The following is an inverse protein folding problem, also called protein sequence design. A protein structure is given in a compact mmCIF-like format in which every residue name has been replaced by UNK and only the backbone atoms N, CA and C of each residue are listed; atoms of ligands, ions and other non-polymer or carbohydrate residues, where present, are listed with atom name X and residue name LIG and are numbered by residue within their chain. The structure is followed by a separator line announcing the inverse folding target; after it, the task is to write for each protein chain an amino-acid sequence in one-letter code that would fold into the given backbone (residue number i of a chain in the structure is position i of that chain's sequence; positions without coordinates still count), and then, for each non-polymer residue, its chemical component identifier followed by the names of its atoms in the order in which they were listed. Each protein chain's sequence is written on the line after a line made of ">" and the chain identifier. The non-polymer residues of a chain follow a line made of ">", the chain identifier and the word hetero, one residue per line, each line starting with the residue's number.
data_IF_225101154519
#
_entry.id   IF_225101154519
#
_cell.length_a   1.000
_cell.length_b   1.000
_cell.length_c   1.000
_cell.angle_alpha   90.00
_cell.angle_beta   90.00
_cell.angle_gamma   90.00
#
_symmetry.space_group_name_H-M   'P 1'
#
loop_
_entity.id
_entity.type
_entity.pdbx_description
1 polymer ?
#
# COMPACT_ATOMS: atom_id res chain seq x y z
N UNK A 1 -5.01 -22.48 -5.50
CA UNK A 1 -4.37 -20.91 -5.13
C UNK A 1 -3.37 -20.96 -4.26
N UNK A 2 -2.42 -20.29 -4.49
CA UNK A 2 -1.41 -20.34 -3.44
C UNK A 2 -1.17 -18.79 -2.54
N UNK A 3 -0.98 -19.60 -1.37
CA UNK A 3 -0.76 -18.04 -0.17
C UNK A 3 0.57 -17.95 -0.10
N UNK A 4 1.16 -17.38 0.09
CA UNK A 4 2.34 -16.48 0.62
C UNK A 4 2.21 -15.35 1.43
N UNK A 5 2.94 -15.84 2.69
CA UNK A 5 3.35 -14.89 4.01
C UNK A 5 4.50 -14.32 4.15
N UNK A 6 3.80 -13.27 4.88
CA UNK A 6 5.34 -12.19 5.29
C UNK A 6 5.19 -12.12 6.36
N UNK A 7 5.81 -12.35 7.20
CA UNK A 7 5.80 -11.82 9.09
C UNK A 7 7.48 -10.71 8.80
N UNK A 8 7.43 -10.18 10.18
CA UNK A 8 8.58 -9.62 10.38
C UNK A 8 8.37 -9.40 11.93
N UNK A 9 9.95 -9.33 12.36
CA UNK A 9 10.02 -9.02 14.10
C UNK A 9 10.04 -7.40 14.28
N UNK A 10 10.44 -7.03 13.62
CA UNK A 10 11.11 -5.37 14.15
C UNK A 10 10.24 -4.79 12.54
N UNK A 11 9.75 -4.33 11.95
CA UNK A 11 9.31 -3.96 10.48
C UNK A 11 7.83 -3.72 10.83
N UNK A 12 7.26 -2.90 10.77
CA UNK A 12 6.27 -2.51 11.35
C UNK A 12 5.24 -3.25 10.27
N UNK A 13 3.67 -3.26 10.46
CA UNK A 13 3.14 -3.85 9.81
C UNK A 13 2.24 -3.23 8.48
N UNK A 14 3.06 -1.88 8.64
CA UNK A 14 2.36 -0.76 7.50
C UNK A 14 3.83 -0.81 6.53
N UNK A 15 4.92 -0.56 6.95
CA UNK A 15 6.18 -1.23 6.43
C UNK A 15 5.92 -2.19 5.40
N UNK A 16 5.51 -3.51 6.00
CA UNK A 16 5.53 -5.01 5.27
C UNK A 16 4.30 -5.04 4.67
N UNK A 17 3.36 -4.28 4.33
CA UNK A 17 2.24 -3.86 4.04
C UNK A 17 2.39 -3.22 2.59
N UNK A 18 3.50 -2.32 2.71
CA UNK A 18 4.35 -1.27 1.73
C UNK A 18 5.28 -2.68 0.56
N UNK A 19 5.98 -2.85 1.18
CA UNK A 19 6.74 -4.08 1.01
C UNK A 19 5.63 -5.29 0.18
N UNK A 20 4.78 -5.63 0.43
CA UNK A 20 3.53 -6.94 -0.56
C UNK A 20 3.35 -6.05 -1.75
N UNK A 21 3.01 -4.57 -1.43
CA UNK A 21 2.22 -4.18 -2.72
C UNK A 21 2.70 -3.49 -3.45
N UNK A 22 4.04 -3.68 -2.78
CA UNK A 22 5.14 -2.20 -4.28
C UNK A 22 6.26 -2.90 -4.52
N UNK A 23 6.88 -4.05 -3.84
CA UNK A 23 7.54 -4.72 -4.00
C UNK A 23 7.49 -6.07 -4.53
N UNK A 24 6.72 -6.85 -3.55
CA UNK A 24 6.42 -8.84 -4.22
C UNK A 24 5.43 -8.59 -4.78
N UNK A 25 4.36 -8.13 -4.54
CA UNK A 25 3.36 -7.93 -5.59
C UNK A 25 3.33 -7.75 -7.18
N UNK A 26 3.92 -6.58 -7.55
CA UNK A 26 4.68 -6.39 -9.24
C UNK A 26 5.17 -7.69 -9.34
N UNK A 27 6.27 -7.89 -8.87
CA UNK A 27 7.21 -9.56 -9.35
C UNK A 27 6.44 -10.54 -9.18
N UNK A 28 5.68 -11.02 -8.63
CA UNK A 28 4.57 -12.15 -8.38
C UNK A 28 4.26 -12.16 -9.72
N UNK A 29 2.97 -11.22 -9.89
CA UNK A 29 2.37 -10.70 -11.16
C UNK A 29 3.13 -10.95 -12.36
N UNK A 30 4.03 -10.66 -12.69
CA UNK A 30 5.29 -10.73 -13.87
C UNK A 30 5.68 -11.94 -14.25
N UNK A 31 5.35 -13.11 -13.11
CA UNK A 31 5.76 -14.44 -13.32
C UNK A 31 4.80 -15.01 -14.25
N UNK A 32 5.14 -15.83 -15.13
CA UNK A 32 4.54 -16.50 -16.18
C UNK A 32 3.39 -17.43 -15.51
N UNK A 33 2.40 -17.27 -15.69
CA UNK A 33 0.91 -18.08 -15.21
C UNK A 33 0.38 -17.72 -14.28
N UNK A 34 0.85 -16.15 -13.44
CA UNK A 34 -0.09 -15.79 -12.67
C UNK A 34 -1.19 -15.13 -13.31
N UNK A 35 -2.35 -15.45 -12.98
CA UNK A 35 -3.28 -14.55 -12.85
C UNK A 35 -3.91 -13.27 -11.99
N UNK A 36 -3.45 -13.11 -10.99
CA UNK A 36 -3.96 -12.31 -9.58
C UNK A 36 -2.98 -12.93 -8.70
N UNK A 37 -2.45 -11.28 -8.08
CA UNK A 37 -2.27 -11.44 -6.61
C UNK A 37 -3.15 -10.57 -5.88
N UNK A 38 -3.77 -11.09 -4.75
CA UNK A 38 -4.40 -10.15 -3.72
C UNK A 38 -3.55 -10.03 -2.68
N UNK A 39 -3.45 -8.92 -2.00
CA UNK A 39 -2.81 -8.58 -0.62
C UNK A 39 -4.09 -8.08 0.90
N UNK A 40 -3.72 -9.20 1.64
CA UNK A 40 -4.48 -9.46 3.20
C UNK A 40 -3.72 -8.96 4.19
N UNK A 41 -4.07 -8.51 5.09
CA UNK A 41 -3.58 -7.76 6.25
C UNK A 41 -2.72 -6.49 5.86
N UNK A 42 -1.77 -6.32 7.58
CA UNK A 42 -0.98 -5.03 7.43
C UNK A 42 -2.09 -4.11 7.31
N UNK A 43 -1.56 -2.97 7.17
CA UNK A 43 -1.81 -1.77 7.44
C UNK A 43 -1.51 -0.97 5.90
N UNK A 44 -2.72 -0.02 6.08
CA UNK A 44 -2.84 0.50 4.37
C UNK A 44 -2.50 2.12 4.91
N UNK A 45 -1.42 2.39 3.83
CA UNK A 45 -1.15 4.11 4.42
C UNK A 45 -1.80 4.77 4.11
N UNK A 46 -2.58 6.07 4.86
CA UNK A 46 -3.76 7.07 4.74
C UNK A 46 -2.78 8.55 4.76
N UNK A 47 -3.05 9.42 3.98
CA UNK A 47 -2.70 10.39 4.01
C UNK A 47 -3.72 11.41 4.64
N UNK A 48 -3.84 12.43 5.55
CA UNK A 48 -4.21 13.43 6.06
C UNK A 48 -3.54 15.10 5.86
N UNK A 49 -4.43 15.59 5.28
CA UNK A 49 -4.08 16.88 5.31
C UNK A 49 -5.14 17.66 5.56
N UNK A 50 -4.74 18.69 6.56
CA UNK A 50 -5.43 18.95 7.72
C UNK A 50 -5.43 20.89 7.24
N UNK A 51 -6.14 21.20 6.67
CA UNK A 51 -5.95 22.88 6.12
C UNK A 51 -6.21 23.61 7.05
N UNK A 52 -5.35 24.49 6.83
CA UNK A 52 -5.15 25.66 7.58
C UNK A 52 -6.11 27.01 6.68
N UNK A 53 -7.26 27.12 7.61
CA UNK A 53 -7.86 28.15 6.47
C UNK A 53 -6.77 29.54 6.25
N UNK A 54 -6.28 30.13 7.64
CA UNK A 54 -5.68 31.52 7.32
C UNK A 54 -4.47 31.31 6.64
N UNK A 55 -3.50 30.63 6.67
CA UNK A 55 -2.40 29.76 6.08
C UNK A 55 -3.24 30.00 4.17
N UNK A 56 -4.09 29.53 3.85
CA UNK A 56 -4.71 29.57 2.56
C UNK A 56 -5.14 30.62 2.14
N UNK A 57 -5.79 31.59 3.31
CA UNK A 57 -6.19 33.03 2.58
C UNK A 57 -4.89 33.92 2.34
N UNK A 58 -3.50 33.63 3.31
CA UNK A 58 -2.47 33.96 3.10
C UNK A 58 -2.38 33.90 1.74
N UNK A 59 -1.47 32.94 0.92
CA UNK A 59 -1.12 32.03 -0.17
C UNK A 59 -2.38 32.17 -1.53
N UNK A 60 -3.81 33.06 -1.02
CA UNK A 60 -4.86 32.94 -1.90
C UNK A 60 -5.19 31.50 -2.41
N UNK A 61 -4.94 30.53 -1.84
CA UNK A 61 -5.17 29.09 -2.22
C UNK A 61 -6.36 28.55 -2.04
N UNK A 62 -7.04 28.15 -3.04
CA UNK A 62 -8.79 27.73 -2.75
C UNK A 62 -8.37 26.49 -2.47
N UNK A 63 -10.04 25.93 -2.85
CA UNK A 63 -10.13 24.45 -2.22
C UNK A 63 -10.46 24.10 -3.31
N UNK A 64 -10.26 24.02 -4.45
CA UNK A 64 -10.44 23.54 -5.96
C UNK A 64 -8.74 23.40 -6.35
N UNK A 65 -8.06 23.98 -5.73
CA UNK A 65 -6.62 23.86 -6.49
C UNK A 65 -5.82 22.81 -5.00
N UNK A 66 -6.49 22.64 -3.81
CA UNK A 66 -5.75 21.71 -3.09
C UNK A 66 -6.22 20.07 -3.50
N UNK A 67 -7.83 20.40 -3.99
CA UNK A 67 -8.18 19.43 -4.95
C UNK A 67 -7.79 18.49 -6.07
N UNK A 68 -7.39 19.49 -6.84
CA UNK A 68 -6.68 19.15 -7.97
C UNK A 68 -5.44 18.58 -7.55
N UNK A 69 -4.74 19.61 -6.76
CA UNK A 69 -3.62 18.87 -6.39
C UNK A 69 -3.81 17.39 -5.96
N UNK A 70 -4.26 16.79 -5.50
CA UNK A 70 -4.62 15.65 -5.06
C UNK A 70 -5.02 14.68 -6.09
N UNK A 71 -5.79 15.03 -7.07
CA UNK A 71 -6.01 14.11 -7.87
C UNK A 71 -4.95 13.75 -9.03
N UNK A 72 -4.19 14.89 -8.79
CA UNK A 72 -2.98 15.28 -10.24
C UNK A 72 -2.12 14.26 -9.39
N UNK A 73 -1.65 13.81 -7.98
CA UNK A 73 -0.58 12.95 -8.01
C UNK A 73 -1.24 11.26 -7.72
N UNK A 74 -2.25 11.19 -8.22
CA UNK A 74 -2.59 9.73 -8.20
C UNK A 74 -2.69 8.91 -6.78
N UNK A 75 -3.22 9.73 -5.50
CA UNK A 75 -3.04 9.14 -4.69
C UNK A 75 -4.25 7.64 -4.30
N UNK A 76 -5.08 7.93 -4.97
CA UNK A 76 -5.99 7.07 -5.08
C UNK A 76 -7.30 7.26 -6.28
N UNK A 77 -7.68 6.27 -6.78
CA UNK A 77 -8.88 6.40 -7.79
C UNK A 77 -9.86 7.51 -7.82
N UNK A 78 -10.35 8.24 -6.73
CA UNK A 78 -11.26 8.39 -6.60
C UNK A 78 -10.82 10.24 -5.92
N UNK A 79 -9.33 10.26 -5.69
CA UNK A 79 -8.48 11.60 -5.46
C UNK A 79 -9.44 11.34 -3.89
N UNK A 80 -8.50 12.14 -3.35
CA UNK A 80 -9.16 12.72 -1.60
C UNK A 80 -10.92 12.74 -1.32
N UNK A 81 -10.95 12.63 -0.33
CA UNK A 81 -12.09 13.21 0.30
C UNK A 81 -12.56 14.53 1.67
N UNK A 82 -13.01 14.95 1.25
CA UNK A 82 -13.05 16.12 2.22
C UNK A 82 -14.05 15.96 3.62
N UNK A 83 -13.47 16.21 4.65
CA UNK A 83 -14.28 16.33 5.83
C UNK A 83 -14.16 17.54 6.67
N UNK A 84 -15.23 18.24 6.62
CA UNK A 84 -16.08 19.08 7.26
C UNK A 84 -16.77 19.18 8.79
N UNK A 85 -15.48 19.11 10.28
CA UNK A 85 -15.49 19.25 11.58
C UNK A 85 -15.47 20.50 11.48
N UNK A 86 -16.91 21.43 11.84
CA UNK A 86 -16.95 22.57 12.40
C UNK A 86 -16.54 23.63 11.50
N UNK A 87 -15.01 24.47 12.31
CA UNK A 87 -14.22 24.91 10.94
C UNK A 87 -12.82 24.44 10.84
N UNK A 88 -13.47 23.05 11.06
CA UNK A 88 -11.76 22.02 9.97
C UNK A 88 -12.21 21.40 9.14
N UNK A 89 -11.12 21.45 8.33
CA UNK A 89 -10.84 20.76 6.88
C UNK A 89 -9.75 19.87 7.06
N UNK A 90 -10.15 18.68 6.33
CA UNK A 90 -9.16 17.41 6.36
C UNK A 90 -9.90 16.50 5.34
N UNK A 91 -9.01 16.64 4.28
CA UNK A 91 -8.72 15.76 2.82
C UNK A 91 -8.09 14.36 3.45
N UNK A 92 -8.77 13.63 3.47
CA UNK A 92 -8.54 12.26 4.11
C UNK A 92 -8.64 11.31 2.80
N UNK A 93 -6.90 10.39 2.00
CA UNK A 93 -7.41 9.39 1.42
C UNK A 93 -6.59 8.26 1.41
N UNK A 94 -6.23 7.59 0.88
CA UNK A 94 -5.74 5.90 0.54
C UNK A 94 -4.52 6.57 0.11
N UNK A 95 -3.11 6.74 0.27
CA UNK A 95 -2.01 6.52 -0.52
C UNK A 95 -1.49 5.01 -1.10
N UNK A 96 -2.15 5.56 -2.69
CA UNK A 96 -1.46 4.50 -3.50
C UNK A 96 -0.15 4.55 -5.02
N UNK A 97 0.55 5.44 -3.74
CA UNK A 97 2.01 5.49 -3.87
C UNK A 97 3.00 5.18 -3.38
N UNK A 98 4.12 4.62 -3.65
CA UNK A 98 5.38 4.25 -2.25
C UNK A 98 6.22 5.69 -2.07
N UNK A 99 5.85 6.96 -3.06
CA UNK A 99 6.67 8.22 -2.82
C UNK A 99 5.98 8.91 -1.42
N UNK A 100 6.02 8.76 -0.41
CA UNK A 100 5.36 9.25 0.47
C UNK A 100 5.60 10.45 1.16
N UNK A 101 6.84 10.53 1.24
CA UNK A 101 7.81 12.03 1.11
C UNK A 101 7.45 12.95 0.64
N UNK A 102 7.13 12.87 -0.80
CA UNK A 102 6.98 14.28 -1.29
C UNK A 102 5.43 14.60 -1.47
N UNK A 103 4.58 14.12 -0.91
CA UNK A 103 3.01 14.53 -0.20
C UNK A 103 3.03 16.26 0.04
N UNK A 104 3.52 16.63 1.11
CA UNK A 104 3.55 17.93 1.82
C UNK A 104 4.43 18.51 0.63
N UNK A 105 5.56 18.82 -0.25
CA UNK A 105 6.43 19.16 -1.24
C UNK A 105 5.46 19.18 -2.71
N UNK A 106 4.69 18.76 -2.77
CA UNK A 106 3.38 18.95 -3.61
C UNK A 106 3.06 20.75 -3.81
N UNK A 107 3.05 21.11 -5.00
CA UNK A 107 2.86 22.17 -5.56
C UNK A 107 1.73 22.47 -5.92
N UNK A 108 0.61 23.40 -4.93
CA UNK A 108 -1.02 23.89 -4.83
C UNK A 108 -0.91 24.74 -6.43
N UNK A 109 0.05 25.93 -6.06
CA UNK A 109 0.30 26.80 -6.86
C UNK A 109 1.36 27.31 -6.99
N UNK A 110 2.09 28.87 -8.19
CA UNK A 110 3.11 29.27 -8.14
C UNK A 110 2.14 30.77 -8.26
N UNK A 111 3.43 31.45 -7.15
CA UNK A 111 3.48 32.63 -7.36
C UNK A 111 3.85 33.33 -7.03
N UNK A 112 3.81 34.70 -8.81
CA UNK A 112 5.21 35.43 -8.77
C UNK A 112 6.64 34.93 -9.03
N UNK A 113 6.70 32.89 -9.66
CA UNK A 113 7.48 32.69 -10.03
C UNK A 113 7.82 31.52 -8.03
N UNK A 114 7.17 31.72 -7.16
CA UNK A 114 7.62 31.21 -5.81
C UNK A 114 6.09 29.99 -5.58
N UNK A 115 7.49 28.78 -5.71
CA UNK A 115 6.30 27.56 -5.12
C UNK A 115 5.06 27.98 -3.82
N UNK A 116 4.25 27.94 -4.00
CA UNK A 116 3.35 27.11 -2.68
C UNK A 116 2.74 25.33 -2.80
N UNK A 117 3.15 24.89 -1.02
CA UNK A 117 3.12 23.42 -1.85
C UNK A 117 2.32 23.16 -0.43
N UNK A 118 1.91 22.27 -0.32
CA UNK A 118 0.81 21.70 0.47
C UNK A 118 1.19 22.11 2.28
N UNK A 119 2.34 21.82 2.70
CA UNK A 119 2.99 22.02 3.78
C UNK A 119 3.04 23.29 4.28
N UNK A 120 2.27 24.82 2.87
CA UNK A 120 2.60 26.07 3.34
C UNK A 120 1.42 26.13 3.83
N UNK A 121 0.11 25.48 3.12
CA UNK A 121 -0.89 25.65 3.80
C UNK A 121 -1.73 24.80 4.90
N UNK A 122 -1.27 23.72 5.24
CA UNK A 122 -1.77 22.77 5.98
C UNK A 122 -0.76 21.93 6.37
N UNK A 123 -1.36 20.41 7.38
CA UNK A 123 -0.12 20.01 8.19
C UNK A 123 -0.66 18.90 7.54
N UNK A 124 0.35 18.15 7.39
CA UNK A 124 0.15 16.62 6.36
C UNK A 124 0.79 15.54 7.29
N UNK A 125 0.07 14.70 7.27
CA UNK A 125 0.24 13.07 8.18
C UNK A 125 -0.04 12.42 7.37
N UNK A 126 0.99 11.24 7.94
CA UNK A 126 0.92 10.23 7.27
C UNK A 126 0.68 8.85 7.95
N UNK A 127 0.03 7.44 8.47
CA UNK A 127 -0.16 6.97 8.85
C UNK A 127 -0.87 5.89 8.51
N UNK A 128 -1.62 4.75 9.27
CA UNK A 128 -1.77 3.53 9.28
C UNK A 128 -3.51 4.35 8.82
N UNK A 129 -3.97 3.53 8.31
CA UNK A 129 -6.12 4.06 7.93
C UNK A 129 -6.41 3.32 9.31
N UNK A 130 -7.02 3.58 9.81
CA UNK A 130 -8.07 3.41 11.04
C UNK A 130 -9.69 2.90 10.18
N UNK A 131 -10.55 2.38 10.98
CA UNK A 131 -10.38 1.22 12.01
C UNK A 131 -9.67 -0.21 11.01
N UNK A 132 -8.66 -0.77 11.97
CA UNK A 132 -7.94 -1.63 11.42
C UNK A 132 -8.90 -3.07 11.35
N UNK A 133 -9.56 -3.43 10.19
CA UNK A 133 -10.38 -4.26 10.23
C UNK A 133 -9.72 -5.79 9.47
N UNK A 134 -9.65 -6.98 9.99
CA UNK A 134 -9.57 -7.83 8.88
C UNK A 134 -7.34 -8.09 9.20
N UNK A 135 -7.16 -8.32 10.02
CA UNK A 135 -6.04 -8.38 10.79
C UNK A 135 -5.20 -10.20 10.21
N UNK A 136 -4.46 -10.68 9.47
CA UNK A 136 -3.90 -11.38 8.99
C UNK A 136 -3.02 -12.46 9.95
N UNK A 137 -2.72 -13.13 10.34
CA UNK A 137 -1.31 -14.18 11.25
C UNK A 137 -1.01 -15.15 10.59
N UNK A 138 -0.11 -15.47 10.66
CA UNK A 138 0.75 -16.84 10.35
C UNK A 138 1.60 -17.22 11.90
N UNK A 139 1.40 -18.97 12.44
CA UNK A 139 1.71 -18.90 13.66
C UNK A 139 1.28 -18.22 14.66
N UNK A 140 -0.04 -17.46 15.10
CA UNK A 140 -0.36 -16.17 15.88
C UNK A 140 0.75 -14.95 15.97
N UNK A 141 1.28 -15.37 14.85
CA UNK A 141 2.35 -13.77 14.40
C UNK A 141 1.70 -13.01 13.60
N UNK A 142 1.10 -11.22 13.43
CA UNK A 142 0.94 -10.22 12.79
C UNK A 142 1.58 -10.63 11.56
N UNK A 143 0.59 -11.06 10.46
CA UNK A 143 0.90 -11.30 8.79
C UNK A 143 0.72 -10.63 8.07
N UNK A 144 1.64 -10.54 7.16
CA UNK A 144 0.55 -10.04 5.61
C UNK A 144 0.69 -11.17 4.94
N UNK A 145 -0.60 -11.38 3.96
CA UNK A 145 -0.56 -12.84 3.65
C UNK A 145 -1.06 -12.33 1.70
N UNK A 146 -0.29 -12.97 0.81
CA UNK A 146 -0.57 -12.54 -0.41
C UNK A 146 -1.61 -13.87 -1.16
N UNK A 147 -2.13 -13.83 -1.96
CA UNK A 147 -3.00 -15.07 -2.47
C UNK A 147 -2.74 -15.11 -4.03
N UNK A 148 -2.58 -15.73 -4.35
CA UNK A 148 -2.18 -16.02 -5.90
C UNK A 148 -2.39 -16.87 -6.69
N UNK A 149 -3.18 -15.98 -7.49
CA UNK A 149 -4.15 -17.31 -8.60
C UNK A 149 -3.26 -17.45 -9.96
N UNK A 150 -3.28 -18.99 -9.70
CA UNK A 150 -2.78 -18.94 -11.32
C UNK A 150 -3.93 -18.75 -12.89
N UNK A 151 -3.44 -18.46 -13.36
CA UNK A 151 -3.93 -18.79 -14.87
C UNK A 151 -4.66 -20.71 -15.20
N UNK A 152 -5.45 -20.63 -15.40
CA UNK A 152 -6.23 -22.19 -15.61
C UNK A 152 -5.53 -22.96 -16.37
N UNK A 153 -4.47 -22.95 -17.54
CA UNK A 153 -3.67 -24.15 -18.43
C UNK A 153 -2.25 -23.46 -17.41
N UNK A 154 -2.07 -23.16 -16.28
CA UNK A 154 -0.98 -23.29 -15.92
C UNK A 154 -1.18 -24.39 -14.74
N UNK A 155 0.31 -25.04 -15.41
CA UNK A 155 0.52 -26.55 -13.99
C UNK A 155 0.92 -25.87 -12.40
N UNK A 156 0.32 -26.37 -11.76
CA UNK A 156 0.18 -26.02 -10.02
C UNK A 156 1.96 -25.79 -9.43
N UNK A 157 2.58 -26.97 -10.34
CA UNK A 157 3.76 -27.16 -9.80
C UNK A 157 4.77 -26.33 -10.48
N UNK A 158 5.00 -26.34 -11.86
CA UNK A 158 5.57 -25.15 -12.46
C UNK A 158 5.39 -23.87 -11.78
N UNK A 159 4.29 -23.59 -11.62
CA UNK A 159 4.13 -22.09 -11.11
C UNK A 159 4.40 -21.85 -9.71
N UNK A 160 4.65 -22.77 -8.36
CA UNK A 160 4.95 -23.03 -7.54
C UNK A 160 6.59 -23.08 -7.29
N UNK A 161 7.29 -23.75 -8.43
CA UNK A 161 8.92 -23.44 -8.48
C UNK A 161 9.03 -22.32 -8.62
N UNK A 162 8.56 -21.70 -9.70
CA UNK A 162 8.68 -20.58 -10.38
C UNK A 162 8.51 -19.15 -9.41
N UNK A 163 7.20 -19.50 -8.58
CA UNK A 163 6.85 -18.30 -7.52
C UNK A 163 8.32 -18.55 -6.21
N UNK A 164 8.58 -19.96 -6.15
CA UNK A 164 9.25 -20.13 -4.93
C UNK A 164 10.88 -19.33 -5.11
N UNK A 165 11.61 -19.30 -6.73
CA UNK A 165 12.32 -18.92 -7.53
C UNK A 165 12.48 -17.33 -6.92
N UNK A 166 11.25 -16.88 -7.57
CA UNK A 166 11.34 -15.28 -7.23
C UNK A 166 11.45 -14.75 -5.90
N UNK A 167 10.72 -15.56 -4.94
CA UNK A 167 10.94 -15.06 -4.04
C UNK A 167 12.09 -15.26 -2.89
N UNK A 168 12.28 -16.10 -3.10
CA UNK A 168 13.97 -16.03 -3.09
C UNK A 168 15.04 -15.33 -3.49
N UNK A 169 14.79 -15.06 -4.46
CA UNK A 169 15.40 -13.61 -5.18
C UNK A 169 15.13 -12.51 -4.43
N UNK A 170 13.91 -12.34 -4.19
CA UNK A 170 13.23 -11.08 -3.71
C UNK A 170 13.79 -10.84 -2.40
N UNK A 171 13.69 -12.06 -1.23
CA UNK A 171 14.47 -11.88 -0.03
C UNK A 171 15.70 -11.60 0.66
N UNK A 172 16.62 -11.50 -0.22
CA UNK A 172 18.12 -10.68 -0.78
C UNK A 172 17.87 -8.84 -0.68
N UNK A 173 16.76 -8.91 -1.00
CA UNK A 173 16.62 -7.17 -1.05
C UNK A 173 15.85 -6.58 -0.18
N UNK A 174 15.05 -7.49 0.76
CA UNK A 174 14.40 -7.50 1.86
C UNK A 174 14.84 -6.88 3.02
N UNK A 175 14.34 -6.02 3.78
CA UNK A 175 14.69 -6.02 5.29
C UNK A 175 15.10 -7.28 6.32
N UNK A 176 15.95 -7.20 6.71
CA UNK A 176 16.46 -8.71 7.47
C UNK A 176 15.84 -9.38 8.32
N UNK A 177 15.16 -8.54 9.07
CA UNK A 177 13.81 -9.05 9.97
C UNK A 177 12.61 -9.59 9.03
N UNK A 178 12.31 -9.58 8.04
CA UNK A 178 11.18 -10.04 6.84
C UNK A 178 11.25 -11.13 6.63
N UNK A 179 10.60 -11.93 6.62
CA UNK A 179 10.73 -13.39 5.94
C UNK A 179 8.90 -13.39 5.28
N UNK A 180 9.50 -14.20 4.11
CA UNK A 180 8.47 -14.27 3.34
C UNK A 180 8.89 -16.58 3.55
N UNK A 181 7.17 -16.32 3.68
CA UNK A 181 7.06 -18.11 3.24
C UNK A 181 5.86 -18.53 2.09
N UNK A 182 6.12 -19.65 1.85
CA UNK A 182 5.17 -20.64 1.32
C UNK A 182 4.40 -21.33 1.36
N UNK A 183 4.68 -21.87 2.78
CA UNK A 183 4.25 -23.55 3.51
C UNK A 183 3.32 -23.05 4.22
N UNK A 184 2.67 -22.19 4.26
CA UNK A 184 1.61 -21.92 5.62
C UNK A 184 0.51 -22.47 4.94
N UNK A 185 -0.34 -22.29 3.72
CA UNK A 185 -1.64 -23.19 3.25
C UNK A 185 -1.29 -23.24 1.94
N UNK A 186 -0.35 -24.11 1.83
CA UNK A 186 -0.95 -25.18 0.59
C UNK A 186 -1.84 -26.13 0.39
N UNK A 187 -2.71 -26.14 -0.53
CA UNK A 187 -3.97 -26.49 -0.73
C UNK A 187 -3.36 -27.78 -1.25
N UNK A 188 -2.64 -28.27 -1.27
CA UNK A 188 -1.79 -29.87 -1.89
C UNK A 188 -2.35 -30.79 -0.76
N UNK A 189 -2.22 -30.77 0.92
CA UNK A 189 -2.98 -31.86 1.44
C UNK A 189 -4.18 -32.59 1.24
N UNK A 190 -5.13 -31.36 0.63
CA UNK A 190 -6.51 -31.96 0.54
C UNK A 190 -6.74 -32.43 -0.93
N UNK A 191 -6.24 -32.37 -1.17
CA UNK A 191 -6.24 -33.21 -3.07
C UNK A 191 -5.41 -34.57 -2.93
N UNK A 192 -4.16 -35.15 -1.79
CA UNK A 192 -3.75 -36.19 -2.31
C UNK A 192 -4.54 -37.08 -1.40
N UNK A 193 -6.04 -36.72 -0.38
CA UNK A 193 -6.57 -37.89 0.36
C UNK A 193 -7.85 -38.48 -0.28
N UNK A 194 -7.93 -38.24 -1.80
CA UNK A 194 -9.25 -38.38 -2.83
C UNK A 194 -8.60 -39.30 -4.26
N UNK A 195 -7.58 -39.89 -4.24
CA UNK A 195 -7.26 -40.56 -4.75
C UNK A 195 -6.60 -41.81 -4.68
#
# INVERSE_FOLDING_TARGET
>A
MLIVGLTADSTSMLDLRTIADWTIRPRLLSTGGVAQVAVLGGDIKEYQIQLDPERMRHYSVSMGEIMAVTQDMNLNANGGVLYEFGNEYIVRGVLSTPKVEELGKAVVKTVNTFPVTLEDIADVKIGPKAPKLGTASERGKPAVLMTVTKQPATSTLELTDKLEASLKDLQKNLPADVKVSTDIFRQSPFHRKFD
#
